data_IF_005759526121
#
_entry.id   IF_005759526121
#
_cell.length_a   1.000
_cell.length_b   1.000
_cell.length_c   1.000
_cell.angle_alpha   90.00
_cell.angle_beta   90.00
_cell.angle_gamma   90.00
#
_symmetry.space_group_name_H-M   'P 1'
#
loop_
_entity.id
_entity.type
_entity.pdbx_description
1 polymer ?
#
# COMPACT_ATOMS: atom_id res chain seq x y z
N UNK A 1 25.53 23.78 -3.65
CA UNK A 1 27.03 23.01 -4.35
C UNK A 1 28.07 22.45 -3.13
N UNK A 2 27.69 23.22 -2.26
CA UNK A 2 28.45 22.31 -0.89
C UNK A 2 27.90 21.16 -0.90
N UNK A 3 26.45 20.74 -0.73
CA UNK A 3 25.97 19.35 -0.59
C UNK A 3 26.00 18.31 -1.60
N UNK A 4 26.09 19.01 -2.94
CA UNK A 4 26.46 18.48 -4.18
C UNK A 4 27.63 18.08 -4.64
N UNK A 5 28.40 18.10 -3.90
CA UNK A 5 29.97 17.45 -3.63
C UNK A 5 30.78 17.93 -5.62
N UNK A 6 29.80 18.91 -6.44
CA UNK A 6 30.31 19.78 -7.64
C UNK A 6 30.90 21.22 -7.74
N UNK A 7 31.98 20.55 -8.15
CA UNK A 7 32.89 22.02 -8.12
C UNK A 7 32.81 22.82 -9.17
N UNK A 8 32.94 23.76 -9.22
CA UNK A 8 32.41 25.37 -10.45
C UNK A 8 33.11 24.74 -11.40
N UNK A 9 33.69 24.56 -12.04
CA UNK A 9 34.55 24.06 -13.21
C UNK A 9 34.04 23.04 -13.73
N UNK A 10 33.56 21.74 -12.89
CA UNK A 10 32.56 20.69 -13.57
C UNK A 10 31.26 21.06 -14.02
N UNK A 11 30.34 21.73 -12.81
CA UNK A 11 29.25 22.01 -13.25
C UNK A 11 29.05 23.11 -14.61
N UNK A 12 30.17 24.07 -14.84
CA UNK A 12 30.74 24.53 -15.88
C UNK A 12 30.50 24.36 -17.60
N UNK A 13 31.45 23.22 -17.28
CA UNK A 13 31.39 21.79 -18.21
C UNK A 13 30.59 21.39 -18.48
N UNK A 14 29.29 21.06 -17.94
CA UNK A 14 28.36 19.87 -17.52
C UNK A 14 26.84 20.99 -18.26
N UNK A 15 26.57 22.20 -17.90
CA UNK A 15 25.62 23.61 -18.31
C UNK A 15 26.01 24.08 -19.44
N UNK A 16 27.02 23.71 -19.95
CA UNK A 16 28.11 24.40 -21.16
C UNK A 16 28.19 26.00 -21.26
N UNK A 17 28.76 26.44 -20.07
CA UNK A 17 29.16 27.85 -19.53
C UNK A 17 30.46 28.09 -19.11
N UNK A 18 30.71 29.19 -19.33
CA UNK A 18 32.19 29.48 -19.09
C UNK A 18 31.91 29.56 -17.27
N UNK A 19 33.32 29.44 -16.83
CA UNK A 19 33.73 29.39 -15.11
C UNK A 19 33.34 30.38 -14.61
N UNK A 20 33.58 31.55 -15.31
CA UNK A 20 33.58 33.05 -14.98
C UNK A 20 31.77 33.23 -14.78
N UNK A 21 31.28 33.00 -15.72
CA UNK A 21 29.86 33.23 -15.50
C UNK A 21 29.53 32.80 -14.11
N UNK A 22 29.59 31.49 -13.65
CA UNK A 22 29.52 30.56 -12.79
C UNK A 22 29.96 31.21 -11.29
N UNK A 23 31.00 31.94 -11.38
CA UNK A 23 31.24 33.06 -10.43
C UNK A 23 30.79 34.21 -9.97
N UNK A 24 30.37 34.78 -11.73
CA UNK A 24 29.38 36.03 -11.21
C UNK A 24 28.59 35.81 -10.59
N UNK A 25 27.64 34.45 -11.03
CA UNK A 25 25.80 34.26 -10.30
C UNK A 25 26.09 34.15 -8.92
N UNK A 26 27.83 33.84 -8.43
CA UNK A 26 27.79 33.16 -6.81
C UNK A 26 28.07 34.54 -6.10
N UNK A 27 28.61 35.67 -7.23
CA UNK A 27 29.09 36.49 -6.08
C UNK A 27 28.52 37.99 -6.37
N UNK A 28 27.45 38.09 -6.32
CA UNK A 28 26.50 39.70 -6.18
C UNK A 28 25.37 39.38 -5.90
N UNK A 29 24.96 40.95 -5.52
CA UNK A 29 23.61 41.24 -5.15
C UNK A 29 22.99 41.72 -6.49
N UNK A 30 23.53 41.99 -7.21
CA UNK A 30 23.24 42.53 -8.33
C UNK A 30 23.41 41.61 -9.83
N UNK A 31 22.56 40.61 -9.54
CA UNK A 31 22.61 39.49 -10.66
C UNK A 31 21.70 39.75 -12.12
N UNK A 32 22.02 39.80 -13.48
CA UNK A 32 21.35 39.43 -14.14
C UNK A 32 21.14 37.94 -14.65
N UNK A 33 19.70 37.54 -14.29
CA UNK A 33 19.04 36.19 -14.06
C UNK A 33 19.21 35.59 -15.33
N UNK A 34 19.83 34.25 -15.18
CA UNK A 34 20.88 33.40 -16.52
C UNK A 34 19.82 33.05 -17.35
N UNK A 35 19.46 32.76 -18.62
CA UNK A 35 18.59 32.16 -19.53
C UNK A 35 18.04 30.66 -18.87
N UNK A 36 16.55 30.77 -18.94
CA UNK A 36 15.78 29.75 -18.85
C UNK A 36 16.25 28.33 -19.54
N UNK A 37 17.39 27.96 -19.99
CA UNK A 37 17.94 26.91 -20.44
C UNK A 37 19.02 27.00 -19.84
N UNK A 38 19.69 27.70 -19.06
CA UNK A 38 21.10 27.85 -17.91
C UNK A 38 20.50 26.71 -16.58
N UNK A 39 19.52 27.63 -16.76
CA UNK A 39 18.76 27.37 -14.83
C UNK A 39 18.26 25.98 -15.15
N UNK A 40 17.88 25.47 -16.28
CA UNK A 40 17.53 23.52 -16.70
C UNK A 40 18.39 23.02 -16.48
N UNK A 41 19.79 23.63 -16.83
CA UNK A 41 21.05 22.20 -17.37
C UNK A 41 21.72 22.75 -15.73
N UNK A 42 21.73 24.00 -15.11
CA UNK A 42 21.80 23.52 -13.71
C UNK A 42 20.95 22.88 -12.87
N UNK A 43 20.05 23.51 -13.14
CA UNK A 43 18.87 21.90 -12.09
C UNK A 43 19.23 20.59 -12.23
N UNK A 44 19.63 20.62 -13.26
CA UNK A 44 19.84 19.24 -13.90
C UNK A 44 21.34 18.79 -13.29
N UNK A 45 21.80 18.92 -13.28
CA UNK A 45 23.50 18.88 -13.36
C UNK A 45 23.48 19.11 -11.57
N UNK A 46 22.77 19.67 -10.92
CA UNK A 46 22.60 19.24 -9.41
C UNK A 46 21.82 18.35 -8.22
N UNK A 47 21.13 18.24 -9.53
CA UNK A 47 19.93 17.40 -9.07
C UNK A 47 18.58 18.09 -8.28
N UNK A 48 18.90 19.70 -8.63
CA UNK A 48 17.50 20.08 -7.72
C UNK A 48 16.18 20.58 -8.79
N UNK A 49 15.31 21.33 -8.11
CA UNK A 49 14.16 21.89 -9.25
C UNK A 49 14.94 23.29 -9.64
N UNK A 50 14.13 23.48 -10.90
CA UNK A 50 14.61 24.93 -11.34
C UNK A 50 13.50 26.31 -10.62
N UNK A 51 12.48 25.74 -9.59
CA UNK A 51 11.50 26.18 -9.05
C UNK A 51 12.65 27.26 -7.74
N UNK A 52 13.26 25.90 -7.30
CA UNK A 52 14.41 26.53 -5.95
C UNK A 52 15.37 27.03 -6.35
N UNK A 53 15.65 26.73 -7.65
CA UNK A 53 17.10 27.76 -8.01
C UNK A 53 16.59 29.10 -8.52
N UNK A 54 15.41 29.37 -8.64
CA UNK A 54 14.65 30.51 -9.28
C UNK A 54 14.14 31.42 -7.86
N UNK A 55 14.24 30.47 -6.57
CA UNK A 55 13.48 31.27 -5.47
C UNK A 55 12.04 31.44 -5.38
N UNK A 56 11.77 30.10 -6.45
CA UNK A 56 10.06 30.38 -6.15
C UNK A 56 9.32 29.45 -5.48
N UNK A 57 10.31 28.16 -4.83
CA UNK A 57 9.98 26.93 -3.93
C UNK A 57 11.24 26.73 -3.09
N UNK A 58 10.66 26.60 -1.58
CA UNK A 58 11.52 26.32 -0.60
C UNK A 58 12.51 24.82 -0.70
N UNK A 59 11.81 23.83 -1.48
CA UNK A 59 12.12 22.68 -1.66
C UNK A 59 13.22 22.33 -2.64
N UNK A 60 14.32 22.21 -2.85
CA UNK A 60 15.35 22.06 -3.81
C UNK A 60 15.05 20.81 -4.80
N UNK A 61 14.04 19.49 -4.23
CA UNK A 61 13.71 18.44 -5.01
C UNK A 61 13.02 18.69 -5.63
N UNK A 62 13.53 17.80 -7.27
CA UNK A 62 13.36 17.88 -8.62
C UNK A 62 11.41 17.48 -8.07
N UNK A 63 10.45 17.88 -8.85
CA UNK A 63 8.79 17.46 -8.50
C UNK A 63 8.82 15.93 -9.00
N UNK A 64 9.76 15.44 -9.95
CA UNK A 64 9.78 14.31 -10.35
C UNK A 64 10.34 12.94 -9.26
N UNK A 65 11.44 13.42 -8.90
CA UNK A 65 12.33 12.94 -7.66
C UNK A 65 11.53 12.79 -6.20
N UNK A 66 10.57 13.73 -6.27
CA UNK A 66 9.63 14.29 -4.90
C UNK A 66 8.12 12.92 -5.89
N UNK A 67 7.92 12.56 -6.80
CA UNK A 67 6.88 11.66 -7.12
C UNK A 67 7.53 10.23 -7.09
N UNK A 68 8.92 9.90 -7.78
CA UNK A 68 9.24 8.68 -7.20
C UNK A 68 9.84 8.13 -6.30
N UNK A 69 9.92 9.65 -5.09
CA UNK A 69 10.47 8.84 -3.55
C UNK A 69 8.82 8.79 -3.05
N UNK A 70 8.15 9.59 -3.23
CA UNK A 70 6.80 9.56 -2.37
C UNK A 70 6.03 8.78 -2.93
N UNK A 71 5.93 8.10 -4.64
CA UNK A 71 4.58 7.68 -5.01
C UNK A 71 5.24 6.30 -6.04
N UNK A 72 5.05 4.94 -5.47
CA UNK A 72 6.06 3.92 -6.58
C UNK A 72 4.60 3.03 -7.12
N UNK A 73 4.82 2.50 -8.46
CA UNK A 73 3.72 1.60 -9.01
C UNK A 73 4.93 0.29 -9.33
N UNK A 74 3.85 -0.65 -8.42
CA UNK A 74 5.01 -2.10 -8.49
C UNK A 74 4.01 -3.00 -9.46
N UNK A 75 4.34 -4.01 -9.95
CA UNK A 75 3.49 -5.26 -10.80
C UNK A 75 3.14 -6.37 -9.75
N UNK A 76 1.81 -5.95 -9.08
CA UNK A 76 1.26 -7.25 -8.91
C UNK A 76 1.23 -8.44 -9.20
N UNK A 77 1.87 -8.72 -10.68
CA UNK A 77 1.19 -9.72 -11.53
C UNK A 77 2.48 -10.63 -11.50
N UNK A 78 3.67 -10.28 -11.10
CA UNK A 78 4.94 -11.53 -11.07
C UNK A 78 4.69 -12.01 -9.35
N UNK A 79 4.69 -13.78 -9.86
CA UNK A 79 4.09 -14.24 -8.94
C UNK A 79 4.72 -14.47 -7.86
N UNK A 80 6.36 -14.45 -7.66
CA UNK A 80 7.29 -14.61 -6.64
C UNK A 80 7.55 -12.66 -6.19
N UNK A 81 7.76 -11.90 -6.93
CA UNK A 81 8.12 -10.92 -6.72
C UNK A 81 6.73 -9.61 -5.99
N UNK A 82 5.84 -9.73 -6.45
CA UNK A 82 4.84 -9.16 -5.36
C UNK A 82 4.47 -9.51 -3.81
N UNK A 83 4.42 -11.19 -3.90
CA UNK A 83 4.37 -11.49 -2.15
C UNK A 83 5.31 -11.04 -2.00
N UNK A 84 6.90 -11.29 -2.53
CA UNK A 84 8.49 -10.38 -1.39
C UNK A 84 8.26 -9.42 -1.26
N UNK A 85 7.35 -8.15 -1.82
CA UNK A 85 7.44 -7.10 -2.19
C UNK A 85 6.43 -6.66 -0.61
N UNK A 86 4.99 -7.33 -0.79
CA UNK A 86 4.01 -7.44 0.43
C UNK A 86 4.84 -7.49 1.72
N UNK A 87 5.40 -8.60 1.60
CA UNK A 87 6.00 -9.20 2.91
C UNK A 87 7.24 -8.58 3.13
N UNK A 88 7.76 -7.72 2.62
CA UNK A 88 9.12 -6.66 2.62
C UNK A 88 8.03 -5.64 3.50
N UNK A 89 7.00 -4.81 3.09
CA UNK A 89 6.26 -4.11 3.89
C UNK A 89 5.82 -4.44 5.17
N UNK A 90 5.50 -5.42 5.08
CA UNK A 90 4.97 -6.15 6.52
C UNK A 90 6.28 -5.96 7.63
N UNK A 91 7.34 -6.09 7.17
CA UNK A 91 8.92 -6.10 8.06
C UNK A 91 8.88 -4.66 8.27
N UNK A 92 8.69 -3.92 7.56
CA UNK A 92 9.25 -2.88 7.12
C UNK A 92 8.05 -2.03 8.56
N UNK A 93 6.82 -2.40 8.50
CA UNK A 93 6.35 -2.29 9.77
C UNK A 93 6.18 -2.46 10.63
N UNK A 94 6.99 -3.40 10.71
CA UNK A 94 6.84 -4.56 11.97
C UNK A 94 6.43 -3.38 13.51
N UNK A 95 5.62 -3.73 14.82
CA UNK A 95 5.80 -3.33 16.09
C UNK A 95 4.81 -2.05 15.00
N UNK A 96 3.74 -1.90 14.43
CA UNK A 96 3.24 -0.84 13.74
C UNK A 96 1.69 -1.58 13.56
N UNK A 97 0.50 -0.76 13.95
CA UNK A 97 -0.70 -1.32 13.49
C UNK A 97 -0.93 -1.63 11.56
N UNK A 98 -1.19 -2.63 11.33
CA UNK A 98 -1.61 -2.38 9.73
C UNK A 98 -2.92 -2.81 9.92
N UNK A 99 -3.51 -2.05 8.80
CA UNK A 99 -4.99 -1.39 8.14
C UNK A 99 -5.30 -2.28 6.98
N UNK A 100 -5.97 -2.94 6.38
CA UNK A 100 -6.17 -3.53 5.68
C UNK A 100 -7.54 -3.79 4.84
N UNK A 101 -8.23 -3.24 3.94
CA UNK A 101 -9.30 -3.37 3.23
C UNK A 101 -9.15 -4.47 1.92
N UNK A 102 -9.17 -5.60 2.11
CA UNK A 102 -9.08 -6.44 0.88
C UNK A 102 -9.81 -6.26 -0.33
N UNK A 103 -9.76 -6.80 -1.34
CA UNK A 103 -11.09 -6.82 -2.53
C UNK A 103 -11.91 -7.89 -2.38
N UNK A 104 -11.53 -9.04 -1.66
CA UNK A 104 -12.34 -10.38 -1.66
C UNK A 104 -12.55 -10.51 -0.53
N UNK A 105 -12.62 -11.89 0.11
CA UNK A 105 -11.89 -12.48 1.39
C UNK A 105 -10.43 -12.03 1.67
N UNK A 106 -9.86 -12.00 2.86
CA UNK A 106 -8.64 -11.79 3.07
C UNK A 106 -7.71 -12.59 2.70
N UNK A 107 -6.98 -12.84 1.77
CA UNK A 107 -5.95 -14.44 1.39
C UNK A 107 -5.14 -14.82 2.38
N UNK A 108 -5.09 -14.32 3.67
CA UNK A 108 -4.11 -14.42 4.76
C UNK A 108 -5.04 -14.76 6.35
N UNK A 109 -6.63 -15.24 5.39
CA UNK A 109 -7.25 -15.98 6.52
C UNK A 109 -7.97 -16.80 5.72
N UNK A 110 -7.83 -16.97 4.66
CA UNK A 110 -8.62 -18.18 3.20
C UNK A 110 -8.00 -19.47 3.67
N UNK A 111 -8.70 -20.59 3.83
CA UNK A 111 -8.38 -22.02 3.76
C UNK A 111 -7.84 -22.31 2.62
N UNK A 112 -6.92 -23.92 2.35
CA UNK A 112 -6.40 -23.79 1.38
C UNK A 112 -7.61 -24.39 0.15
N UNK A 113 -8.51 -25.14 0.57
CA UNK A 113 -9.57 -25.89 -0.17
C UNK A 113 -10.33 -24.40 -0.72
N UNK A 114 -10.28 -23.07 -0.27
CA UNK A 114 -10.81 -21.61 -0.89
C UNK A 114 -9.86 -21.41 -1.98
N UNK A 115 -8.68 -21.30 -1.73
CA UNK A 115 -7.57 -20.66 -2.91
C UNK A 115 -7.16 -21.44 -3.93
N UNK A 116 -7.37 -22.77 -3.18
CA UNK A 116 -6.99 -24.04 -4.56
C UNK A 116 -7.98 -23.58 -5.58
N UNK A 117 -9.34 -23.16 -5.19
CA UNK A 117 -10.59 -23.16 -5.95
C UNK A 117 -10.57 -21.40 -6.47
N UNK A 118 -10.25 -20.83 -5.90
CA UNK A 118 -9.77 -18.99 -6.33
C UNK A 118 -9.09 -18.92 -7.68
N UNK A 119 -7.74 -19.37 -7.29
CA UNK A 119 -6.47 -19.45 -8.14
C UNK A 119 -6.85 -20.34 -9.34
N UNK A 120 -7.57 -21.55 -9.27
CA UNK A 120 -7.39 -22.58 -10.40
C UNK A 120 -7.28 -22.20 -11.76
N UNK A 121 -8.43 -21.14 -11.65
CA UNK A 121 -8.27 -20.36 -13.08
C UNK A 121 -7.24 -19.47 -13.44
N UNK A 122 -6.27 -19.28 -12.45
CA UNK A 122 -5.29 -18.12 -12.67
C UNK A 122 -4.04 -18.14 -13.46
N UNK A 123 -3.72 -17.53 -14.60
CA UNK A 123 -2.96 -17.73 -15.19
C UNK A 123 -1.05 -16.97 -14.46
N UNK A 124 -1.12 -15.86 -13.58
CA UNK A 124 -0.37 -15.37 -12.88
C UNK A 124 0.03 -16.13 -11.86
N UNK A 125 -0.48 -16.67 -11.14
CA UNK A 125 0.18 -17.49 -9.72
C UNK A 125 -0.05 -18.35 -9.06
N UNK A 126 0.23 -20.23 -9.02
CA UNK A 126 -0.70 -21.25 -8.88
C UNK A 126 -1.29 -21.06 -7.39
N UNK A 127 -2.07 -22.14 -7.40
CA UNK A 127 -2.83 -22.14 -5.83
C UNK A 127 -1.97 -22.39 -5.23
N UNK A 128 -0.83 -23.07 -5.22
CA UNK A 128 0.08 -23.49 -4.31
C UNK A 128 1.49 -22.41 -3.79
N UNK A 129 1.30 -21.09 -4.81
CA UNK A 129 2.15 -20.05 -4.13
C UNK A 129 0.97 -19.33 -3.70
N UNK A 130 -0.16 -18.78 -4.15
CA UNK A 130 -0.82 -18.50 -3.52
C UNK A 130 -1.06 -18.76 -1.54
N UNK A 131 -1.12 -20.23 -1.65
CA UNK A 131 -1.44 -21.03 -0.53
C UNK A 131 -0.18 -20.77 0.85
N UNK A 132 1.12 -20.72 -0.03
CA UNK A 132 2.30 -20.89 0.32
C UNK A 132 2.33 -19.43 0.92
N UNK A 133 2.63 -17.86 0.27
CA UNK A 133 1.94 -17.02 0.66
C UNK A 133 1.21 -16.26 1.70
N UNK A 134 0.11 -17.26 1.77
CA UNK A 134 -0.76 -16.97 2.74
C UNK A 134 -0.48 -17.38 4.07
N UNK A 135 0.31 -18.92 3.89
CA UNK A 135 0.71 -18.77 5.07
C UNK A 135 1.95 -18.63 6.04
N UNK A 136 3.30 -18.01 4.84
CA UNK A 136 3.92 -17.04 5.25
C UNK A 136 3.02 -16.01 5.73
N UNK A 137 2.57 -15.18 5.60
CA UNK A 137 1.91 -14.20 6.18
C UNK A 137 0.97 -13.87 7.30
N UNK A 138 0.33 -15.35 7.40
CA UNK A 138 -0.47 -15.44 9.06
C UNK A 138 0.54 -16.07 9.79
N UNK A 139 1.80 -16.73 9.44
CA UNK A 139 2.54 -16.93 10.77
C UNK A 139 3.54 -15.72 10.91
N UNK A 140 3.91 -15.01 10.55
CA UNK A 140 3.98 -13.57 10.75
C UNK A 140 3.08 -13.00 11.24
N UNK A 141 1.77 -12.50 11.15
CA UNK A 141 0.40 -12.31 12.11
C UNK A 141 0.60 -12.99 13.16
N UNK A 142 1.33 -14.23 13.56
CA UNK A 142 1.07 -14.82 14.43
C UNK A 142 2.29 -14.67 16.01
N UNK A 143 3.53 -14.35 15.19
CA UNK A 143 4.93 -14.06 15.50
C UNK A 143 5.41 -12.55 15.88
N UNK A 144 4.47 -11.17 15.21
CA UNK A 144 4.76 -10.03 15.27
C UNK A 144 4.11 -9.37 16.66
N UNK A 145 4.56 -8.46 16.77
CA UNK A 145 4.21 -7.41 17.89
C UNK A 145 2.90 -6.43 17.34
N UNK A 146 3.09 -6.51 15.75
CA UNK A 146 1.98 -5.73 15.11
C UNK A 146 0.63 -5.82 15.06
N UNK A 147 -0.68 -4.97 15.41
CA UNK A 147 -1.89 -5.30 15.40
C UNK A 147 -2.02 -4.89 13.92
N UNK A 148 -3.24 -6.01 14.11
CA UNK A 148 -4.28 -5.94 12.45
C UNK A 148 -5.12 -5.64 12.11
N UNK A 149 -5.83 -4.73 12.11
CA UNK A 149 -7.42 -4.08 11.43
C UNK A 149 -7.61 -4.38 9.81
N UNK A 150 -8.77 -5.15 9.90
CA UNK A 150 -9.13 -5.65 8.51
C UNK A 150 -10.57 -4.97 8.46
N UNK A 151 -11.37 -4.34 7.49
CA UNK A 151 -12.21 -3.99 7.25
C UNK A 151 -12.74 -4.55 5.60
N UNK A 152 -13.54 -5.26 5.79
CA UNK A 152 -14.26 -6.14 4.67
C UNK A 152 -15.69 -6.17 4.39
N UNK A 153 -15.75 -5.44 3.29
CA UNK A 153 -17.22 -5.03 2.57
C UNK A 153 -18.52 -5.84 3.10
N UNK A 154 -19.62 -5.68 3.66
CA UNK A 154 -20.56 -6.82 4.37
C UNK A 154 -21.15 -8.00 2.95
N UNK A 155 -21.34 -6.70 1.54
CA UNK A 155 -21.78 -7.48 0.64
C UNK A 155 -20.65 -8.95 -0.05
N UNK A 156 -19.66 -8.66 0.22
CA UNK A 156 -18.67 -9.67 0.02
C UNK A 156 -18.75 -10.45 1.03
N UNK A 157 -18.78 -10.34 2.42
CA UNK A 157 -19.08 -11.76 3.15
C UNK A 157 -20.39 -12.24 3.16
N UNK A 158 -21.48 -11.57 2.73
CA UNK A 158 -22.95 -12.41 2.86
C UNK A 158 -22.77 -12.97 1.16
N UNK A 159 -22.15 -12.35 0.31
CA UNK A 159 -22.17 -12.81 -1.01
C UNK A 159 -21.33 -14.48 -0.83
N UNK A 160 -20.36 -14.46 -0.39
CA UNK A 160 -19.51 -15.82 0.17
C UNK A 160 -20.22 -16.67 1.03
N UNK A 161 -21.01 -16.10 1.82
CA UNK A 161 -22.13 -16.73 2.79
C UNK A 161 -22.95 -17.89 1.94
N UNK A 162 -23.72 -17.05 1.14
CA UNK A 162 -24.95 -17.23 0.30
C UNK A 162 -24.28 -18.10 -1.61
N UNK A 163 -22.98 -17.98 -0.99
CA UNK A 163 -22.48 -18.90 -2.97
C UNK A 163 -22.94 -18.02 -3.90
N UNK A 164 -23.15 -16.48 -3.56
CA UNK A 164 -23.56 -15.90 -5.24
C UNK A 164 -22.45 -14.87 -5.21
N UNK A 165 -22.58 -14.57 -6.76
CA UNK A 165 -21.83 -13.54 -7.46
C UNK A 165 -20.34 -14.09 -7.78
N UNK A 166 -19.17 -13.69 -7.10
CA UNK A 166 -18.03 -13.93 -7.23
C UNK A 166 -17.67 -15.45 -6.79
N UNK A 167 -18.53 -15.97 -5.49
CA UNK A 167 -18.44 -17.24 -5.37
C UNK A 167 -19.58 -18.05 -5.86
N UNK A 168 -19.91 -18.07 -7.05
CA UNK A 168 -21.29 -18.90 -7.68
C UNK A 168 -20.80 -20.22 -7.91
N UNK A 169 -21.16 -21.07 -7.53
CA UNK A 169 -20.81 -22.70 -7.51
C UNK A 169 -19.29 -23.01 -6.87
N UNK A 170 -18.96 -22.00 -6.25
CA UNK A 170 -18.58 -23.06 -4.88
C UNK A 170 -18.74 -23.56 -3.85
N UNK A 171 -18.53 -24.75 -3.53
CA UNK A 171 -19.36 -26.10 -2.53
C UNK A 171 -19.80 -25.36 -1.42
N UNK A 172 -20.57 -25.42 -0.91
CA UNK A 172 -21.02 -25.25 0.52
C UNK A 172 -19.90 -25.86 1.76
N UNK A 173 -20.01 -26.85 1.35
CA UNK A 173 -18.78 -27.50 2.67
C UNK A 173 -17.36 -26.82 2.49
N UNK A 174 -17.36 -26.08 1.53
CA UNK A 174 -15.96 -25.51 1.72
C UNK A 174 -15.89 -23.72 2.17
N UNK A 175 -17.09 -23.32 1.61
CA UNK A 175 -17.83 -22.47 2.74
C UNK A 175 -17.62 -22.60 4.00
N UNK A 176 -18.13 -23.63 4.58
CA UNK A 176 -18.35 -23.87 5.71
C UNK A 176 -16.94 -24.39 6.51
N UNK A 177 -16.69 -24.78 5.98
CA UNK A 177 -14.38 -25.07 6.42
C UNK A 177 -13.95 -23.50 6.70
N UNK A 178 -14.22 -22.57 5.45
CA UNK A 178 -13.94 -21.14 5.39
C UNK A 178 -14.35 -20.64 6.68
N UNK A 179 -15.33 -20.84 7.12
CA UNK A 179 -16.12 -19.70 7.57
C UNK A 179 -15.48 -20.48 9.70
N UNK A 180 -15.81 -21.53 9.87
CA UNK A 180 -15.18 -22.35 10.70
C UNK A 180 -13.65 -22.12 11.01
N UNK A 181 -13.03 -21.69 9.90
CA UNK A 181 -11.26 -21.35 10.17
C UNK A 181 -11.41 -19.73 10.20
N UNK A 182 -12.06 -18.82 9.41
CA UNK A 182 -12.03 -18.13 10.03
C UNK A 182 -12.12 -17.36 11.61
N UNK A 183 -13.24 -18.08 12.08
CA UNK A 183 -13.86 -18.25 13.38
C UNK A 183 -12.92 -18.53 14.63
N UNK A 184 -12.19 -19.49 14.41
CA UNK A 184 -10.75 -20.06 14.99
C UNK A 184 -9.53 -19.40 14.89
N UNK A 185 -9.18 -18.75 14.12
CA UNK A 185 -8.19 -18.02 13.62
C UNK A 185 -8.37 -16.84 14.37
N UNK A 186 -9.68 -15.71 14.32
CA UNK A 186 -9.82 -14.60 14.80
C UNK A 186 -9.60 -15.01 16.31
N UNK A 187 -10.60 -16.06 17.00
CA UNK A 187 -10.56 -16.24 18.55
C UNK A 187 -9.13 -16.49 19.11
N UNK A 188 -8.48 -17.28 18.14
CA UNK A 188 -6.90 -17.26 18.66
C UNK A 188 -6.00 -15.41 18.69
N UNK A 189 -6.08 -15.24 17.66
CA UNK A 189 -5.65 -13.85 17.24
C UNK A 189 -6.05 -12.34 18.21
N UNK A 190 -7.39 -12.87 18.65
CA UNK A 190 -7.59 -11.54 18.94
C UNK A 190 -7.25 -11.13 20.40
N UNK A 191 -6.76 -9.98 20.59
CA UNK A 191 -7.21 -8.59 20.30
C UNK A 191 -6.14 -7.97 19.20
N UNK A 192 -5.11 -8.59 18.89
CA UNK A 192 -4.02 -8.40 17.73
C UNK A 192 -4.79 -8.45 16.44
N UNK A 193 -5.66 -9.31 16.21
CA UNK A 193 -6.50 -9.43 14.84
C UNK A 193 -7.96 -8.28 14.76
N UNK A 194 -8.18 -7.66 14.90
CA UNK A 194 -9.52 -7.34 14.57
C UNK A 194 -9.90 -7.03 13.23
N UNK A 195 -11.48 -7.40 13.32
CA UNK A 195 -12.25 -7.45 11.59
C UNK A 195 -13.49 -6.76 12.16
N UNK A 196 -14.14 -5.93 10.48
CA UNK A 196 -14.99 -5.34 10.76
C UNK A 196 -15.73 -5.22 9.76
N UNK A 197 -17.06 -5.51 9.56
CA UNK A 197 -17.79 -5.01 8.23
C UNK A 197 -18.35 -4.21 8.01
N UNK A 198 -18.28 -3.30 6.86
CA UNK A 198 -18.96 -2.25 6.60
C UNK A 198 -19.59 -2.13 5.37
N UNK A 199 -21.04 -1.30 5.19
CA UNK A 199 -21.92 -1.59 4.09
C UNK A 199 -21.25 -0.40 3.14
N UNK A 200 -20.80 -0.92 1.67
CA UNK A 200 -20.36 -0.21 0.98
C UNK A 200 -21.26 0.69 0.18
N UNK A 201 -22.68 0.20 0.36
CA UNK A 201 -23.47 1.49 -0.10
C UNK A 201 -23.83 2.75 1.01
N UNK A 202 -23.00 2.76 2.34
CA UNK A 202 -23.16 3.82 3.01
C UNK A 202 -21.73 4.57 3.01
N UNK A 203 -20.62 4.03 3.32
CA UNK A 203 -18.86 4.01 2.79
C UNK A 203 -18.53 2.99 1.76
N UNK A 204 -17.98 4.04 0.96
CA UNK A 204 -16.98 2.88 -0.17
C UNK A 204 -15.33 3.17 0.05
N UNK A 205 -14.98 1.66 0.10
CA UNK A 205 -12.81 1.97 -0.24
C UNK A 205 -12.92 1.22 -1.48
N UNK A 206 -11.63 1.35 -1.77
CA UNK A 206 -10.86 0.87 -3.00
C UNK A 206 -9.96 -0.27 -1.95
N UNK A 207 -9.60 -1.58 -2.42
CA UNK A 207 -8.51 -2.09 -1.79
C UNK A 207 -7.17 -1.33 -1.53
N UNK A 208 -6.70 -1.43 -0.24
CA UNK A 208 -5.67 -0.63 0.28
C UNK A 208 -5.01 -1.20 1.49
N UNK A 209 -3.92 -1.48 1.57
CA UNK A 209 -3.42 -1.50 3.03
C UNK A 209 -2.56 -0.59 3.42
N UNK A 210 -2.63 -0.41 5.03
CA UNK A 210 -1.93 0.85 5.41
C UNK A 210 -1.10 0.21 6.41
N UNK A 211 0.52 0.11 6.33
CA UNK A 211 1.32 -0.21 6.89
C UNK A 211 1.89 0.74 8.40
N UNK A 212 1.25 0.95 9.15
CA UNK A 212 2.12 2.18 10.20
C UNK A 212 2.18 3.39 9.67
N UNK A 213 3.23 4.08 10.15
CA UNK A 213 2.96 5.36 9.43
C UNK A 213 3.96 5.56 8.67
N UNK A 214 4.46 4.14 7.35
CA UNK A 214 5.34 3.98 7.13
C UNK A 214 4.90 4.44 5.40
N UNK A 215 3.91 3.47 5.19
CA UNK A 215 3.54 3.45 3.44
C UNK A 215 1.99 3.47 3.65
N UNK A 216 1.30 3.49 2.31
CA UNK A 216 -0.37 3.45 2.74
C UNK A 216 0.05 2.93 0.91
N UNK A 217 -0.93 1.26 0.35
CA UNK A 217 -0.83 1.02 -0.49
C UNK A 217 -2.14 0.65 -1.22
N UNK A 218 -2.49 1.00 -2.37
CA UNK A 218 -3.55 0.72 -2.89
C UNK A 218 -3.49 -0.23 -4.51
N UNK A 219 -4.06 -1.09 -4.24
CA UNK A 219 -4.31 -2.37 -4.96
C UNK A 219 -5.23 -2.50 -6.13
N UNK A 220 -4.38 -1.78 -7.44
CA UNK A 220 -5.54 -1.58 -8.55
C UNK A 220 -5.22 -2.03 -9.88
N UNK A 221 -5.94 -4.15 -9.15
CA UNK A 221 -5.50 -5.17 -10.57
C UNK A 221 -3.95 -5.73 -10.72
N UNK A 222 -3.23 -5.22 -11.61
CA UNK A 222 -2.62 -5.62 -11.93
C UNK A 222 -1.24 -4.50 -11.44
N UNK A 223 -1.47 -4.00 -10.36
CA UNK A 223 -0.46 -2.80 -9.79
C UNK A 223 -0.72 -2.52 -8.37
N UNK A 224 0.36 -2.30 -7.40
CA UNK A 224 0.43 -1.65 -6.40
C UNK A 224 0.77 -0.34 -6.76
N UNK A 225 -0.10 0.89 -6.08
CA UNK A 225 0.05 2.33 -5.41
C UNK A 225 0.74 2.50 -4.65
N UNK A 226 2.07 2.60 -4.23
CA UNK A 226 2.81 2.49 -2.67
C UNK A 226 2.83 4.56 -2.84
N UNK A 227 1.89 4.64 -1.23
CA UNK A 227 2.80 6.16 -0.47
C UNK A 227 3.34 6.03 0.63
N UNK A 228 4.81 6.56 0.52
CA UNK A 228 5.45 6.89 1.58
C UNK A 228 5.49 8.76 2.30
N UNK A 229 4.74 9.10 1.41
CA UNK A 229 4.86 10.81 1.97
C UNK A 229 3.76 10.70 3.21
N UNK A 230 3.84 11.19 4.10
CA UNK A 230 3.10 11.18 5.46
C UNK A 230 1.70 12.06 5.28
N UNK A 231 1.49 12.98 4.33
CA UNK A 231 0.04 13.13 4.23
C UNK A 231 -0.74 12.19 3.90
N UNK A 232 -0.74 11.74 2.63
CA UNK A 232 -1.02 10.69 2.07
C UNK A 232 -1.19 9.09 3.08
N UNK A 233 -0.13 8.60 3.52
CA UNK A 233 -0.17 7.65 4.76
C UNK A 233 -1.37 7.98 5.66
N UNK A 234 -1.35 9.22 6.33
CA UNK A 234 -2.52 10.01 7.20
C UNK A 234 -3.83 9.83 6.43
N UNK A 235 -3.97 10.23 5.39
CA UNK A 235 -5.43 10.30 4.84
C UNK A 235 -5.63 9.14 4.32
N UNK A 236 -5.14 8.12 4.35
CA UNK A 236 -5.30 6.89 4.12
C UNK A 236 -5.72 6.23 5.35
N UNK A 237 -5.34 6.33 6.36
CA UNK A 237 -5.27 6.14 7.59
C UNK A 237 -6.51 6.77 8.19
N UNK A 238 -6.74 8.02 8.06
CA UNK A 238 -8.28 8.60 8.44
C UNK A 238 -9.28 7.88 8.00
N UNK A 239 -8.99 7.33 6.80
CA UNK A 239 -9.98 6.63 5.89
C UNK A 239 -10.71 5.78 6.14
N UNK A 240 -9.26 4.81 6.80
CA UNK A 240 -9.77 3.22 7.31
C UNK A 240 -10.42 3.55 8.87
N UNK A 241 -9.88 4.66 9.38
CA UNK A 241 -10.53 4.85 10.79
C UNK A 241 -11.86 5.39 10.60
N UNK A 242 -12.33 6.07 9.59
CA UNK A 242 -13.82 6.16 9.54
C UNK A 242 -14.53 4.87 8.44
N UNK A 243 -13.83 4.08 7.77
CA UNK A 243 -14.91 3.01 7.93
C UNK A 243 -14.77 1.61 8.96
N UNK A 244 -14.15 1.76 9.63
CA UNK A 244 -14.06 1.21 11.43
C UNK A 244 -15.28 1.60 11.77
N UNK A 245 -15.20 3.15 12.28
CA UNK A 245 -16.54 3.74 12.71
C UNK A 245 -17.85 3.70 12.29
N UNK A 246 -17.76 3.69 11.02
CA UNK A 246 -19.07 3.20 10.28
C UNK A 246 -19.46 1.68 9.85
N UNK A 247 -18.63 0.91 10.51
CA UNK A 247 -18.97 -0.78 10.50
C UNK A 247 -20.18 -1.33 11.04
N UNK A 248 -20.95 -1.47 10.50
CA UNK A 248 -21.92 -2.44 10.51
C UNK A 248 -22.29 -3.09 11.41
N UNK A 249 -20.78 -4.28 11.40
CA UNK A 249 -20.43 -4.94 12.63
C UNK A 249 -19.36 -5.20 13.02
N UNK A 250 -19.03 -4.81 14.29
CA UNK A 250 -17.61 -4.17 14.73
C UNK A 250 -17.16 -5.16 15.81
N UNK A 251 -15.94 -5.24 15.06
CA UNK A 251 -14.68 -6.23 16.08
C UNK A 251 -15.51 -7.18 16.73
N UNK A 252 -16.02 -6.56 18.04
CA UNK A 252 -16.53 -6.97 19.14
C UNK A 252 -17.89 -8.36 18.61
N UNK A 253 -18.44 -7.90 17.50
CA UNK A 253 -19.46 -8.00 17.49
C UNK A 253 -19.36 -9.41 16.31
N UNK A 254 -18.41 -9.52 15.60
CA UNK A 254 -18.04 -10.38 14.83
C UNK A 254 -17.86 -11.39 14.54
N UNK A 255 -17.61 -12.23 16.03
CA UNK A 255 -17.55 -13.60 16.09
C UNK A 255 -18.75 -14.11 16.12
N UNK A 256 -19.61 -13.32 17.03
CA UNK A 256 -21.28 -13.80 16.76
C UNK A 256 -21.97 -13.86 15.13
N UNK A 257 -21.15 -12.89 14.57
CA UNK A 257 -21.93 -13.01 13.19
C UNK A 257 -21.38 -13.79 12.37
N UNK A 258 -19.92 -14.02 12.34
CA UNK A 258 -19.61 -15.56 11.91
C UNK A 258 -20.12 -16.76 12.29
N UNK A 259 -20.80 -17.26 13.23
CA UNK A 259 -21.40 -18.22 13.93
C UNK A 259 -23.00 -18.50 13.70
N UNK A 260 -23.39 -16.52 13.62
CA UNK A 260 -24.70 -16.75 12.79
C UNK A 260 -24.59 -16.78 11.49
N UNK A 261 -24.15 -16.90 10.50
CA UNK A 261 -23.44 -17.01 9.21
C UNK A 261 -23.28 -18.27 8.75
N UNK A 262 -22.68 -19.49 10.07
CA UNK A 262 -22.40 -20.79 9.85
C UNK A 262 -23.96 -21.41 9.64
N UNK A 263 -24.57 -20.90 10.61
CA UNK A 263 -26.05 -21.80 10.34
C UNK A 263 -26.75 -21.41 9.69
N UNK A 264 -26.19 -20.67 8.34
CA UNK A 264 -26.84 -20.35 7.12
C UNK A 264 -26.74 -21.08 5.95
N UNK A 265 -25.89 -21.66 5.86
CA UNK A 265 -24.78 -22.78 5.50
C UNK A 265 -25.60 -24.41 5.55
#
# INVERSE_FOLDING_TARGET
MADAETSRAALARTVGIDRSTITQMLATEDVRMPGGHVVANMATALGVSSDWLLGLSDRPERVSALIDTSLSISDAGRATGADDQIFAWHEEAAGYKIRHVPATMPDVLKTDALMEWEYAPATVKTPGQAIAAAHARLEWMRGTTSDYEIAIALHEFESFVAGTGYYEGLDPEIRREQLSWFAEVYDQLFPSLRLFLYDARSVFSAPLTVFGPRLAVIYVGRHYIAFRDRERVQANSRHFDWLVREASVSDRDFGGHIRAALERI
#
